data_IF_508681801218
#
_entry.id   IF_508681801218
#
_cell.length_a   1.000
_cell.length_b   1.000
_cell.length_c   1.000
_cell.angle_alpha   90.00
_cell.angle_beta   90.00
_cell.angle_gamma   90.00
#
_symmetry.space_group_name_H-M   'P 1'
#
loop_
_entity.id
_entity.type
_entity.pdbx_description
1 polymer ?
#
# COMPACT_ATOMS: atom_id res chain seq x y z
N UNK A 1 -11.28 1.89 -24.68
CA UNK A 1 -11.40 0.43 -25.87
C UNK A 1 -10.03 -0.13 -25.80
N UNK A 2 -9.04 1.03 -26.81
CA UNK A 2 -7.82 0.94 -26.71
C UNK A 2 -6.36 0.68 -25.64
N UNK A 3 -7.24 1.48 -24.55
CA UNK A 3 -6.25 1.04 -23.25
C UNK A 3 -6.68 -0.28 -22.30
N UNK A 4 -7.90 -1.11 -22.56
CA UNK A 4 -7.75 -2.05 -22.31
C UNK A 4 -7.47 -3.57 -22.90
N UNK A 5 -7.68 -2.96 -24.07
CA UNK A 5 -6.75 -4.04 -24.74
C UNK A 5 -5.50 -3.99 -24.80
N UNK A 6 -4.82 -2.73 -25.07
CA UNK A 6 -3.37 -2.70 -24.56
C UNK A 6 -2.74 -3.55 -23.53
N UNK A 7 -3.19 -3.51 -22.33
CA UNK A 7 -3.09 -3.74 -21.11
C UNK A 7 -3.31 -5.44 -21.13
N UNK A 8 -4.15 -5.54 -22.21
CA UNK A 8 -3.92 -7.27 -22.07
C UNK A 8 -3.38 -7.91 -23.05
N UNK A 9 -3.06 -7.42 -23.80
CA UNK A 9 -2.32 -7.75 -25.21
C UNK A 9 -0.82 -7.61 -24.02
N UNK A 10 -0.54 -6.91 -22.97
CA UNK A 10 1.32 -6.23 -22.43
C UNK A 10 1.05 -7.73 -21.40
N UNK A 11 -0.21 -8.12 -20.85
CA UNK A 11 -0.27 -8.41 -19.57
C UNK A 11 0.41 -10.33 -20.29
N UNK A 12 -0.81 -10.51 -21.34
CA UNK A 12 -0.39 -11.68 -22.07
C UNK A 12 0.85 -12.05 -22.80
N UNK A 13 1.95 -10.74 -23.48
CA UNK A 13 3.05 -11.13 -23.32
C UNK A 13 3.99 -11.26 -22.36
N UNK A 14 3.89 -10.53 -21.14
CA UNK A 14 4.74 -10.63 -19.64
C UNK A 14 4.68 -12.08 -19.24
N UNK A 15 3.64 -12.76 -19.51
CA UNK A 15 3.06 -14.12 -19.00
C UNK A 15 4.05 -14.64 -20.33
N UNK A 16 3.74 -14.90 -21.42
CA UNK A 16 4.24 -15.72 -22.19
C UNK A 16 5.83 -15.45 -21.94
N UNK A 17 6.58 -14.30 -21.59
CA UNK A 17 7.86 -14.10 -21.41
C UNK A 17 8.60 -14.77 -20.64
N UNK A 18 7.20 -14.66 -19.31
CA UNK A 18 7.80 -16.00 -18.00
C UNK A 18 7.74 -17.11 -18.26
N UNK A 19 6.82 -17.81 -18.89
CA UNK A 19 6.29 -19.35 -18.95
C UNK A 19 8.03 -19.92 -20.01
N UNK A 20 7.85 -19.05 -21.42
CA UNK A 20 8.97 -19.30 -22.21
C UNK A 20 10.19 -19.47 -21.49
N UNK A 21 10.99 -18.33 -20.98
CA UNK A 21 12.04 -18.22 -20.16
C UNK A 21 11.91 -19.58 -18.80
N UNK A 22 11.11 -19.90 -18.05
CA UNK A 22 11.42 -21.11 -17.21
C UNK A 22 11.58 -22.27 -17.74
N UNK A 23 10.49 -22.50 -19.47
CA UNK A 23 10.63 -23.42 -20.16
C UNK A 23 11.94 -24.01 -20.43
N UNK A 24 12.79 -22.82 -21.16
CA UNK A 24 13.90 -23.30 -21.88
C UNK A 24 14.85 -23.37 -20.61
N UNK A 25 14.92 -22.75 -19.39
CA UNK A 25 15.88 -23.22 -18.29
C UNK A 25 16.01 -24.84 -17.95
N UNK A 26 17.45 -25.04 -18.09
CA UNK A 26 17.69 -26.21 -18.02
C UNK A 26 17.63 -26.80 -16.19
N UNK A 27 17.72 -26.15 -15.65
CA UNK A 27 18.17 -26.39 -13.97
C UNK A 27 16.92 -25.70 -13.30
N UNK A 28 15.93 -25.64 -13.85
CA UNK A 28 14.40 -25.34 -13.72
C UNK A 28 13.67 -26.28 -12.60
N UNK A 29 13.26 -26.52 -11.35
CA UNK A 29 12.85 -27.74 -10.76
C UNK A 29 11.28 -27.29 -11.02
N UNK A 30 10.54 -27.68 -11.80
CA UNK A 30 8.82 -27.42 -12.03
C UNK A 30 8.00 -27.56 -10.57
N UNK A 31 8.29 -28.44 -9.93
CA UNK A 31 7.35 -28.64 -9.03
C UNK A 31 7.98 -27.82 -7.59
N UNK A 32 9.57 -27.76 -7.11
CA UNK A 32 9.90 -26.93 -6.63
C UNK A 32 9.38 -25.39 -6.66
N UNK A 33 9.49 -25.07 -8.06
CA UNK A 33 8.79 -23.59 -8.18
C UNK A 33 7.35 -23.73 -7.97
N UNK A 34 6.70 -24.74 -8.33
CA UNK A 34 5.21 -24.64 -8.26
C UNK A 34 4.66 -24.18 -6.59
N UNK A 35 5.17 -25.79 -5.86
CA UNK A 35 5.28 -25.62 -4.60
C UNK A 35 5.83 -24.44 -3.75
N UNK A 36 7.12 -23.54 -4.21
CA UNK A 36 7.01 -22.10 -3.81
C UNK A 36 5.89 -21.26 -3.87
N UNK A 37 5.40 -21.32 -5.27
CA UNK A 37 4.73 -20.29 -5.73
C UNK A 37 3.30 -20.03 -5.02
N UNK A 38 2.63 -21.42 -4.79
CA UNK A 38 1.72 -21.98 -3.69
C UNK A 38 1.91 -21.99 -2.73
N UNK A 39 2.88 -21.96 -1.41
CA UNK A 39 3.81 -21.30 -0.81
C UNK A 39 3.10 -19.90 -0.20
N UNK A 40 3.77 -19.78 -1.33
CA UNK A 40 4.04 -17.66 -1.46
C UNK A 40 2.69 -17.32 -1.50
N UNK A 41 1.78 -18.17 -2.46
CA UNK A 41 0.08 -17.23 -2.80
C UNK A 41 -0.59 -17.16 -1.12
N UNK A 42 -0.09 -18.54 -0.69
CA UNK A 42 -1.45 -19.18 0.48
C UNK A 42 -1.00 -18.59 1.86
N UNK A 43 0.95 -18.56 1.49
CA UNK A 43 1.33 -17.66 2.83
C UNK A 43 0.87 -15.98 2.94
N UNK A 44 1.19 -15.49 1.57
CA UNK A 44 0.65 -14.27 1.31
C UNK A 44 -0.75 -13.94 1.37
N UNK A 45 -1.87 -14.91 1.04
CA UNK A 45 -3.31 -14.28 0.93
C UNK A 45 -3.75 -14.30 2.46
N UNK A 46 -2.94 -15.62 3.32
CA UNK A 46 -3.41 -15.77 4.31
C UNK A 46 -3.27 -14.51 5.64
N UNK A 47 -1.80 -14.35 5.34
CA UNK A 47 -1.32 -13.34 6.40
C UNK A 47 -2.01 -11.74 6.01
N UNK A 48 -2.11 -11.48 4.39
CA UNK A 48 -2.32 -10.02 3.72
C UNK A 48 -3.67 -9.86 4.17
N UNK A 49 -4.32 -11.24 3.70
CA UNK A 49 -6.12 -10.98 3.76
C UNK A 49 -6.82 -10.34 5.49
N UNK A 50 -6.13 -11.11 6.07
CA UNK A 50 -6.55 -11.35 7.25
C UNK A 50 -5.69 -9.68 7.78
N UNK A 51 -4.61 -8.91 7.57
CA UNK A 51 -4.30 -7.69 8.34
C UNK A 51 -4.79 -6.91 7.51
N UNK A 52 -5.66 -6.92 6.26
CA UNK A 52 -6.51 -5.83 5.38
C UNK A 52 -7.36 -5.73 5.98
N UNK A 53 -8.05 -6.78 6.66
CA UNK A 53 -9.26 -7.31 7.25
C UNK A 53 -9.75 -6.47 8.58
N UNK A 54 -8.32 -6.73 9.07
CA UNK A 54 -8.28 -6.48 10.33
C UNK A 54 -8.41 -4.55 10.58
N UNK A 55 -7.55 -4.40 9.86
CA UNK A 55 -7.42 -2.93 9.24
C UNK A 55 -8.42 -2.26 8.91
N UNK A 56 -9.42 -2.58 7.88
CA UNK A 56 -10.53 -2.47 7.16
C UNK A 56 -11.62 -2.30 8.35
N UNK A 57 -11.62 -3.43 9.25
CA UNK A 57 -12.61 -3.44 10.84
C UNK A 57 -12.21 -2.80 11.69
N UNK A 58 -10.81 -1.91 11.98
CA UNK A 58 -10.45 -1.21 13.15
C UNK A 58 -10.86 0.16 12.05
N UNK A 59 -11.09 0.42 11.46
CA UNK A 59 -11.14 1.54 10.10
C UNK A 59 -12.85 1.67 10.53
N UNK A 60 -13.49 1.14 10.83
CA UNK A 60 -15.25 0.64 11.32
C UNK A 60 -15.07 1.96 12.71
N UNK A 61 -13.98 1.51 13.66
CA UNK A 61 -14.40 2.27 14.78
C UNK A 61 -13.69 3.91 14.56
N UNK A 62 -13.66 4.26 13.65
CA UNK A 62 -12.56 5.85 13.29
C UNK A 62 -13.93 6.30 13.02
N UNK A 63 -13.66 7.72 13.91
CA UNK A 63 -14.68 9.02 13.49
C UNK A 63 -14.95 9.37 11.48
N UNK A 64 -15.98 9.38 11.28
CA UNK A 64 -15.83 10.05 9.89
C UNK A 64 -15.24 11.03 9.32
N UNK A 65 -15.04 11.68 10.19
CA UNK A 65 -14.46 12.92 9.73
C UNK A 65 -13.11 12.33 9.52
N UNK A 66 -12.21 12.02 10.25
CA UNK A 66 -10.55 10.91 10.15
C UNK A 66 -10.41 10.12 9.05
N UNK A 67 -11.39 9.29 9.03
CA UNK A 67 -11.65 7.49 8.34
C UNK A 67 -10.65 8.14 6.97
N UNK A 68 -10.77 8.87 6.22
CA UNK A 68 -10.11 9.00 5.13
C UNK A 68 -8.55 9.47 5.20
N UNK A 69 -8.03 10.24 5.92
CA UNK A 69 -6.96 10.45 6.39
C UNK A 69 -6.07 8.86 7.13
N UNK A 70 -7.14 8.59 8.48
CA UNK A 70 -6.54 7.32 8.81
C UNK A 70 -6.03 6.31 7.64
N UNK A 71 -6.97 5.97 6.80
CA UNK A 71 -7.00 5.12 5.59
C UNK A 71 -5.60 5.32 4.68
N UNK A 72 -5.54 6.49 4.10
CA UNK A 72 -4.16 7.16 3.59
C UNK A 72 -3.08 6.96 4.56
N UNK A 73 -3.05 7.11 5.39
CA UNK A 73 -2.18 6.77 6.47
C UNK A 73 -1.57 5.45 6.33
N UNK A 74 -2.19 4.52 6.81
CA UNK A 74 -2.44 3.31 6.93
C UNK A 74 -2.00 2.28 5.34
N UNK A 75 -2.32 3.08 4.45
CA UNK A 75 -1.91 2.68 2.99
C UNK A 75 -0.43 3.11 2.90
N UNK A 76 -0.12 4.32 2.98
CA UNK A 76 1.44 4.82 3.14
C UNK A 76 2.37 4.33 4.04
N UNK A 77 2.14 3.65 5.60
CA UNK A 77 2.56 2.91 6.45
C UNK A 77 2.82 1.60 6.07
N UNK A 78 2.07 0.83 5.49
CA UNK A 78 2.07 -0.41 4.74
C UNK A 78 3.04 -0.17 3.80
N UNK A 79 3.00 0.38 2.40
CA UNK A 79 4.21 0.55 1.31
C UNK A 79 5.39 0.90 2.02
N UNK A 80 5.32 1.66 2.95
CA UNK A 80 7.14 2.19 3.40
C UNK A 80 7.28 0.79 4.02
N UNK A 81 6.40 -0.35 5.20
CA UNK A 81 6.97 -0.99 5.44
C UNK A 81 7.10 -2.35 4.31
N UNK A 82 6.61 -2.52 3.57
CA UNK A 82 7.16 -3.54 2.47
C UNK A 82 8.24 -2.88 1.73
N UNK A 83 8.89 -2.11 1.43
CA UNK A 83 10.25 -1.59 1.48
C UNK A 83 11.22 -1.57 2.20
N UNK A 84 10.69 -0.93 3.31
CA UNK A 84 11.77 -0.55 4.14
C UNK A 84 11.85 -2.22 5.11
N UNK A 85 11.01 -2.98 5.32
CA UNK A 85 11.43 -3.95 6.18
C UNK A 85 12.97 -5.08 5.89
N UNK A 86 13.23 -5.37 4.60
CA UNK A 86 14.32 -6.06 4.29
C UNK A 86 15.74 -5.62 4.56
N UNK A 87 15.40 -4.32 4.33
CA UNK A 87 16.62 -3.18 4.52
C UNK A 87 16.68 -3.28 6.31
N UNK A 88 15.68 -3.19 6.96
CA UNK A 88 15.69 -3.14 8.71
C UNK A 88 15.99 -4.39 9.28
N UNK A 89 15.78 -5.61 8.48
CA UNK A 89 16.24 -7.39 8.95
C UNK A 89 17.53 -7.55 7.83
N UNK A 90 18.11 -6.70 7.29
CA UNK A 90 19.43 -7.04 6.83
C UNK A 90 19.85 -7.56 5.82
N UNK A 91 19.11 -7.88 4.87
CA UNK A 91 18.70 -8.58 3.57
C UNK A 91 19.72 -7.51 3.05
N UNK A 92 20.68 -8.16 1.92
CA UNK A 92 21.06 -7.60 1.06
C UNK A 92 22.72 -6.80 1.84
N UNK A 93 22.86 -7.01 3.40
CA UNK A 93 23.86 -6.19 3.65
C UNK A 93 25.05 -6.93 3.37
N UNK A 94 26.33 -6.48 2.72
CA UNK A 94 27.25 -7.20 2.44
C UNK A 94 28.61 -6.28 3.65
N UNK A 95 29.16 -7.06 4.24
CA UNK A 95 30.46 -6.88 5.27
C UNK A 95 30.94 -5.50 4.72
N UNK A 96 31.54 -5.38 3.24
CA UNK A 96 32.48 -4.71 2.94
C UNK A 96 32.05 -3.59 2.53
N UNK A 97 30.81 -2.96 2.26
CA UNK A 97 30.46 -1.64 1.55
C UNK A 97 30.28 -0.89 2.71
N UNK A 98 31.38 0.27 2.97
CA UNK A 98 31.71 1.34 4.13
C UNK A 98 30.02 2.29 3.55
N UNK A 99 29.23 2.22 2.34
CA UNK A 99 28.35 3.28 2.10
C UNK A 99 27.13 2.32 2.90
N UNK A 100 27.18 1.28 3.00
CA UNK A 100 25.96 0.59 4.38
C UNK A 100 26.20 0.06 5.85
N UNK A 101 27.83 1.10 6.17
CA UNK A 101 27.90 0.83 7.45
C UNK A 101 26.69 1.59 8.21
N UNK A 102 26.42 0.91 9.41
CA UNK A 102 24.90 0.41 10.11
C UNK A 102 24.31 1.80 10.16
N UNK A 103 23.84 2.25 9.33
CA UNK A 103 22.65 2.91 9.21
C UNK A 103 20.98 2.24 9.75
N UNK A 104 20.78 2.87 10.76
CA UNK A 104 19.93 1.36 12.20
C UNK A 104 18.56 1.85 11.31
N UNK A 105 18.22 0.96 10.17
CA UNK A 105 17.29 0.87 9.37
C UNK A 105 15.81 0.57 10.30
N UNK A 106 16.01 -0.22 11.30
CA UNK A 106 14.73 -0.61 11.94
C UNK A 106 14.57 0.74 12.57
N UNK A 107 15.47 1.40 13.50
CA UNK A 107 15.25 2.62 14.22
C UNK A 107 14.79 3.96 13.15
N UNK A 108 15.30 3.91 11.93
CA UNK A 108 14.69 5.02 10.77
C UNK A 108 13.80 4.90 10.31
N UNK A 109 13.26 3.39 10.11
CA UNK A 109 11.60 3.08 9.84
C UNK A 109 10.82 2.96 10.85
N UNK A 110 11.05 2.67 12.15
CA UNK A 110 10.31 3.02 13.08
C UNK A 110 10.18 4.58 13.42
N UNK A 111 10.91 5.59 13.09
CA UNK A 111 10.97 6.96 13.09
C UNK A 111 9.70 7.33 11.89
N UNK A 112 9.92 6.58 11.24
CA UNK A 112 9.30 7.06 9.55
C UNK A 112 7.69 7.07 10.48
N UNK A 113 7.69 5.40 10.59
CA UNK A 113 6.02 5.11 10.77
C UNK A 113 5.11 6.03 12.08
N UNK A 114 6.21 6.57 12.87
CA UNK A 114 5.80 7.59 14.28
C UNK A 114 5.41 8.66 13.27
N UNK A 115 6.50 9.75 12.48
CA UNK A 115 5.96 10.83 11.67
C UNK A 115 4.45 10.44 11.14
N UNK A 116 4.17 9.46 10.35
CA UNK A 116 3.07 9.37 9.52
C UNK A 116 2.12 9.12 10.83
N UNK A 117 2.20 8.41 11.99
CA UNK A 117 0.96 8.06 12.78
C UNK A 117 1.20 9.77 13.31
N UNK A 118 2.12 10.48 13.54
CA UNK A 118 1.75 11.96 14.28
C UNK A 118 1.48 13.06 13.56
N UNK A 119 1.59 12.91 12.10
CA UNK A 119 1.06 13.90 10.99
C UNK A 119 -0.43 13.58 11.04
N UNK A 120 -1.01 12.12 10.68
CA UNK A 120 -2.11 11.86 10.90
C UNK A 120 -2.99 12.05 12.12
N UNK A 121 -2.35 11.78 13.77
CA UNK A 121 -3.28 12.14 14.40
C UNK A 121 -3.66 13.95 14.59
N UNK A 122 -2.54 14.56 14.45
CA UNK A 122 -2.44 15.86 14.41
C UNK A 122 -3.78 16.47 13.26
N UNK A 123 -3.34 15.88 11.86
CA UNK A 123 -4.70 16.23 10.83
C UNK A 123 -5.90 15.87 11.39
N UNK A 124 -6.12 14.38 12.36
CA UNK A 124 -7.20 13.87 12.95
C UNK A 124 -7.99 15.24 13.84
N UNK A 125 -6.89 15.72 14.87
CA UNK A 125 -7.40 16.84 15.97
C UNK A 125 -7.65 18.18 15.79
N UNK A 126 -7.06 18.49 14.44
CA UNK A 126 -6.77 20.09 14.12
C UNK A 126 -8.15 20.89 13.81
N UNK A 127 -8.34 21.88 14.55
CA UNK A 127 -9.79 22.33 14.22
C UNK A 127 -9.89 22.94 12.93
N UNK A 128 -8.98 23.01 12.01
CA UNK A 128 -8.96 23.62 10.40
C UNK A 128 -9.38 22.86 9.85
N UNK A 129 -9.58 21.38 10.05
CA UNK A 129 -11.04 20.92 9.01
C UNK A 129 -12.53 20.97 9.27
N UNK A 130 -12.98 22.40 9.57
CA UNK A 130 -14.04 22.25 9.55
C UNK A 130 -14.14 22.12 7.59
N UNK A 131 -15.48 21.39 7.23
CA UNK A 131 -15.19 21.57 5.78
C UNK A 131 -16.07 22.39 5.27
N UNK A 132 -15.60 23.21 4.57
CA UNK A 132 -16.40 24.38 3.47
C UNK A 132 -17.46 23.80 2.82
N UNK A 133 -18.26 22.86 3.40
CA UNK A 133 -19.34 22.27 2.59
C UNK A 133 -20.55 23.23 2.80
N UNK A 134 -20.89 23.48 3.82
CA UNK A 134 -22.00 25.13 4.19
C UNK A 134 -22.34 26.11 3.60
N UNK A 135 -21.48 26.49 2.58
CA UNK A 135 -21.40 27.79 1.73
C UNK A 135 -22.08 27.39 0.40
N UNK A 136 -21.77 25.78 0.23
CA UNK A 136 -22.60 26.09 -1.25
C UNK A 136 -24.22 25.54 -1.67
N UNK A 137 -24.53 25.94 -0.79
CA UNK A 137 -26.04 25.34 -0.46
C UNK A 137 -26.96 26.82 -0.44
N UNK A 138 -26.33 27.86 -0.32
CA UNK A 138 -26.94 28.87 -0.02
C UNK A 138 -26.99 29.49 -1.32
N UNK A 139 -26.37 29.32 -2.23
CA UNK A 139 -26.03 29.85 -3.96
C UNK A 139 -27.13 29.38 -4.77
N UNK A 140 -28.10 28.50 -4.46
CA UNK A 140 -28.58 27.57 -5.43
C UNK A 140 -30.15 28.01 -4.86
N UNK A 141 -30.65 29.04 -4.55
CA UNK A 141 -31.74 29.70 -4.35
C UNK A 141 -32.07 30.54 -5.33
N UNK A 142 -32.16 30.18 -6.70
CA UNK A 142 -32.89 31.09 -7.46
C UNK A 142 -34.13 31.55 -7.23
N UNK A 143 -34.72 32.59 -6.69
CA UNK A 143 -35.98 33.32 -6.20
C UNK A 143 -37.13 32.53 -6.73
N UNK A 144 -38.05 31.97 -5.89
CA UNK A 144 -39.30 31.91 -6.04
C UNK A 144 -40.28 33.03 -6.32
N UNK A 145 -40.43 33.31 -7.46
CA UNK A 145 -41.17 34.50 -8.19
C UNK A 145 -42.44 33.33 -8.29
N UNK A 146 -43.29 33.28 -7.17
CA UNK A 146 -44.98 32.82 -7.48
C UNK A 146 -45.89 34.02 -7.73
N UNK A 147 -46.62 34.11 -8.11
CA UNK A 147 -47.72 33.30 -9.14
C UNK A 147 -47.93 34.39 -10.37
#
# INVERSE_FOLDING_TARGET
MKTRTGLVIGGCLLMAYAVVGATTDADLAPAGVLLFLAAVLVGHDAVWMVAVLAVGAALTRVPPRCRTTVRIAAITAAAVTVVGLPLALGFGRAADNASVLPLPYGRNLLAVLLVIAGTTLLACVSPLRRPRAADRKESERPGGGSP
#
